data_IF_524786999195
#
_entry.id   IF_524786999195
#
_cell.length_a   1.000
_cell.length_b   1.000
_cell.length_c   1.000
_cell.angle_alpha   90.00
_cell.angle_beta   90.00
_cell.angle_gamma   90.00
#
_symmetry.space_group_name_H-M   'P 1'
#
loop_
_entity.id
_entity.type
_entity.pdbx_description
1 polymer ?
#
# COMPACT_ATOMS: atom_id res chain seq x y z
N UNK A 1 0.34 -3.58 20.31
CA UNK A 1 -0.75 -3.97 19.65
C UNK A 1 0.00 -3.36 18.39
N UNK A 2 -0.34 -4.12 17.06
CA UNK A 2 0.20 -3.41 15.79
C UNK A 2 -0.26 -2.27 14.81
N UNK A 3 0.37 -1.56 14.93
CA UNK A 3 0.28 0.02 14.38
C UNK A 3 -0.50 -0.16 12.73
N UNK A 4 -1.95 0.59 12.64
CA UNK A 4 -2.35 0.78 11.68
C UNK A 4 -2.04 1.56 10.65
N UNK A 5 -1.59 1.17 9.25
CA UNK A 5 -1.15 1.95 8.73
C UNK A 5 -2.04 2.65 7.95
N UNK A 6 -1.67 3.97 7.18
CA UNK A 6 -2.30 4.85 5.89
C UNK A 6 -3.06 4.19 5.49
N UNK A 7 -4.41 4.62 4.76
CA UNK A 7 -5.42 4.29 3.71
C UNK A 7 -4.47 4.29 2.37
N UNK A 8 -4.01 3.03 1.90
CA UNK A 8 -3.42 3.04 0.58
C UNK A 8 -4.21 3.90 -0.34
N UNK A 9 -5.51 4.28 -0.54
CA UNK A 9 -6.52 5.00 -1.33
C UNK A 9 -6.31 6.40 -0.83
N UNK A 10 -6.09 7.14 -0.05
CA UNK A 10 -6.51 8.49 0.27
C UNK A 10 -5.15 8.86 1.48
N UNK A 11 -4.31 8.10 2.08
CA UNK A 11 -3.36 8.83 2.58
C UNK A 11 -4.31 8.81 4.63
N UNK A 12 -5.24 8.81 4.33
CA UNK A 12 -5.76 9.18 5.67
C UNK A 12 -5.87 7.89 6.85
N UNK A 13 -5.69 8.07 8.08
CA UNK A 13 -5.52 7.14 9.34
C UNK A 13 -6.72 5.90 8.97
N UNK A 14 -6.79 5.04 8.90
CA UNK A 14 -7.26 3.45 9.05
C UNK A 14 -8.11 3.49 10.66
N UNK A 15 -9.12 3.23 10.60
CA UNK A 15 -9.40 2.91 12.30
C UNK A 15 -9.82 1.29 12.34
N UNK A 16 -9.75 0.38 13.03
CA UNK A 16 -10.53 -0.89 13.74
C UNK A 16 -11.62 -0.60 14.03
N UNK A 17 -12.34 -1.27 13.36
CA UNK A 17 -14.24 -1.26 13.54
C UNK A 17 -14.63 -2.85 13.79
N UNK A 18 -15.58 -3.08 14.39
CA UNK A 18 -16.34 -4.53 15.18
C UNK A 18 -18.08 -4.09 14.88
N UNK A 19 -18.10 -4.83 14.32
CA UNK A 19 -20.05 -5.43 14.09
C UNK A 19 -20.34 -6.44 14.74
N UNK A 20 -21.43 -6.10 15.44
CA UNK A 20 -22.49 -7.69 16.10
C UNK A 20 -23.25 -8.10 14.91
N UNK A 21 -23.77 -7.42 14.33
CA UNK A 21 -24.98 -7.86 12.91
C UNK A 21 -24.87 -8.00 11.96
N UNK A 22 -23.91 -9.46 11.59
CA UNK A 22 -23.43 -9.86 10.18
C UNK A 22 -23.92 -11.12 10.01
N UNK A 23 -24.77 -11.40 9.11
CA UNK A 23 -25.34 -12.92 8.76
C UNK A 23 -24.26 -13.79 8.06
N UNK A 24 -23.86 -14.81 8.39
CA UNK A 24 -22.79 -16.05 8.08
C UNK A 24 -23.20 -17.34 7.94
N UNK A 25 -23.58 -17.88 6.92
CA UNK A 25 -24.07 -19.14 7.02
C UNK A 25 -25.48 -19.11 7.57
N UNK A 26 -26.48 -17.93 7.55
CA UNK A 26 -27.79 -17.92 8.35
C UNK A 26 -27.60 -17.28 9.87
N UNK A 27 -26.23 -17.39 10.10
CA UNK A 27 -26.00 -17.54 11.80
C UNK A 27 -25.61 -15.63 11.78
N UNK A 28 -26.12 -15.05 13.00
CA UNK A 28 -25.28 -13.70 13.01
C UNK A 28 -24.25 -14.02 14.21
N UNK A 29 -22.99 -13.29 13.40
CA UNK A 29 -21.90 -13.25 13.88
C UNK A 29 -21.29 -12.00 14.04
N UNK A 30 -20.35 -11.71 14.72
CA UNK A 30 -19.53 -10.51 15.21
C UNK A 30 -18.31 -11.09 14.38
N UNK A 31 -18.43 -9.66 13.60
CA UNK A 31 -16.87 -9.21 13.25
C UNK A 31 -16.06 -7.95 13.15
N UNK A 32 -14.59 -8.60 12.53
CA UNK A 32 -13.52 -7.10 13.10
C UNK A 32 -12.84 -7.13 11.14
N UNK A 33 -13.18 -5.63 11.37
CA UNK A 33 -12.36 -5.23 9.98
C UNK A 33 -11.49 -3.83 10.19
N UNK A 34 -10.79 -3.14 9.38
CA UNK A 34 -10.06 -2.34 8.92
C UNK A 34 -10.58 -1.52 8.39
N UNK A 35 -11.49 -0.23 8.38
CA UNK A 35 -11.60 0.64 7.59
C UNK A 35 -10.88 2.04 7.36
N UNK A 36 -11.58 2.78 6.62
CA UNK A 36 -10.77 4.69 6.54
C UNK A 36 -12.11 5.15 6.38
N UNK A 37 -12.02 5.97 6.97
CA UNK A 37 -13.71 6.80 7.50
C UNK A 37 -13.79 8.13 6.35
N UNK A 38 -12.49 8.07 5.91
CA UNK A 38 -12.81 9.07 4.90
C UNK A 38 -12.86 9.21 3.21
N UNK A 39 -12.80 7.40 2.85
CA UNK A 39 -13.09 6.86 1.31
C UNK A 39 -14.58 5.85 1.41
N UNK A 40 -14.45 5.63 2.68
CA UNK A 40 -15.02 4.59 3.21
C UNK A 40 -14.17 2.95 2.83
N UNK A 41 -12.92 3.28 2.39
CA UNK A 41 -12.02 1.59 1.92
C UNK A 41 -12.17 0.82 3.00
N UNK A 42 -12.28 -0.37 2.56
CA UNK A 42 -12.57 -1.46 3.82
C UNK A 42 -11.21 -2.74 3.90
N UNK A 43 -11.04 -3.17 4.81
CA UNK A 43 -9.71 -4.48 4.85
C UNK A 43 -10.93 -5.56 4.94
N UNK A 44 -9.85 -6.88 4.34
CA UNK A 44 -10.53 -8.09 5.11
C UNK A 44 -11.21 -8.08 6.72
N UNK A 45 -12.18 -8.95 6.31
CA UNK A 45 -13.16 -9.26 7.38
C UNK A 45 -12.50 -10.27 8.50
N UNK A 46 -12.92 -10.15 9.78
CA UNK A 46 -12.76 -11.46 10.19
C UNK A 46 -13.38 -11.82 11.50
N UNK A 47 -14.39 -12.66 11.05
CA UNK A 47 -15.21 -13.28 12.47
C UNK A 47 -14.44 -13.85 13.28
N UNK A 48 -15.03 -12.97 14.35
CA UNK A 48 -14.29 -13.32 16.07
C UNK A 48 -14.45 -14.98 16.25
N UNK A 49 -15.69 -15.60 15.89
CA UNK A 49 -15.53 -16.72 16.49
C UNK A 49 -14.72 -18.01 15.48
N UNK A 50 -14.05 -17.37 14.52
CA UNK A 50 -13.11 -18.19 14.10
C UNK A 50 -11.70 -18.02 14.77
N UNK A 51 -11.68 -17.58 15.58
CA UNK A 51 -9.99 -17.13 16.52
C UNK A 51 -10.04 -17.64 17.85
N UNK A 52 -8.67 -18.21 18.14
CA UNK A 52 -8.81 -18.17 19.30
C UNK A 52 -8.99 -17.68 20.64
N UNK A 53 -9.08 -16.12 19.93
CA UNK A 53 -8.75 -14.67 20.67
C UNK A 53 -9.59 -13.81 19.64
N UNK A 54 -10.18 -12.35 20.46
CA UNK A 54 -10.37 -11.30 20.03
C UNK A 54 -9.12 -10.98 18.92
N UNK A 55 -8.09 -10.72 20.22
CA UNK A 55 -6.63 -9.75 19.91
C UNK A 55 -6.13 -10.65 18.67
N UNK A 56 -6.17 -11.81 18.33
CA UNK A 56 -5.94 -12.50 16.89
C UNK A 56 -6.86 -12.13 15.67
N UNK A 57 -7.98 -11.82 16.04
CA UNK A 57 -8.98 -11.56 15.23
C UNK A 57 -8.43 -10.08 14.31
N UNK A 58 -8.31 -9.01 15.95
CA UNK A 58 -7.54 -7.98 15.58
C UNK A 58 -5.89 -7.97 14.83
N UNK A 59 -4.80 -8.58 15.30
CA UNK A 59 -4.18 -8.71 14.32
C UNK A 59 -4.32 -9.37 13.11
N UNK A 60 -4.67 -10.24 12.80
CA UNK A 60 -5.20 -10.60 11.36
C UNK A 60 -5.22 -9.50 10.48
N UNK A 61 -6.79 -8.65 10.63
CA UNK A 61 -6.83 -7.78 10.11
C UNK A 61 -6.09 -6.46 9.89
N UNK A 62 -5.52 -6.07 10.57
CA UNK A 62 -4.20 -4.97 10.78
C UNK A 62 -3.08 -5.41 9.60
N UNK A 63 -2.91 -6.39 10.33
CA UNK A 63 -1.70 -7.31 9.01
C UNK A 63 -2.17 -7.25 7.64
N UNK A 64 -3.34 -7.83 7.28
CA UNK A 64 -3.88 -7.89 6.34
C UNK A 64 -4.20 -6.25 5.50
N UNK A 65 -4.56 -5.64 6.46
CA UNK A 65 -4.51 -4.26 5.94
C UNK A 65 -2.81 -3.69 5.20
N UNK A 66 -2.42 -3.82 6.71
CA UNK A 66 -0.68 -3.40 6.19
C UNK A 66 -0.18 -3.61 5.41
N UNK A 67 -0.66 -5.06 4.83
CA UNK A 67 0.44 -6.14 3.79
C UNK A 67 -0.38 -4.62 2.32
N UNK A 68 -1.24 -4.56 2.67
CA UNK A 68 -2.33 -3.65 1.44
C UNK A 68 -1.53 -2.26 1.13
N UNK A 69 -1.13 -1.89 2.44
CA UNK A 69 -0.92 -0.42 2.50
C UNK A 69 0.78 -0.29 2.16
N UNK A 70 1.62 -1.42 2.51
CA UNK A 70 3.12 -1.71 2.10
C UNK A 70 2.98 -1.98 0.67
N UNK A 71 2.19 -2.45 -0.13
CA UNK A 71 2.45 -2.96 -1.51
C UNK A 71 2.10 -2.02 -2.33
N UNK A 72 1.21 -0.55 -1.86
CA UNK A 72 1.47 0.32 -2.73
C UNK A 72 2.55 1.20 -2.34
N UNK A 73 3.28 1.16 -1.14
CA UNK A 73 4.34 2.10 -1.26
C UNK A 73 5.85 1.94 -1.64
N UNK A 74 6.07 0.22 -2.00
CA UNK A 74 6.60 -0.47 -2.23
C UNK A 74 6.59 0.24 -4.36
N UNK A 75 5.64 -0.26 -4.52
CA UNK A 75 5.27 -0.03 -5.87
C UNK A 75 5.54 1.49 -6.55
N UNK A 76 4.90 2.55 -5.70
CA UNK A 76 5.20 4.18 -5.73
C UNK A 76 6.36 4.24 -5.63
N UNK A 77 7.39 3.60 -4.60
CA UNK A 77 8.91 3.80 -4.53
C UNK A 77 9.46 3.03 -5.80
N UNK A 78 9.18 2.18 -6.60
CA UNK A 78 9.75 1.46 -7.48
C UNK A 78 9.40 2.18 -9.18
N UNK A 79 8.25 2.67 -8.92
CA UNK A 79 7.90 3.65 -10.47
C UNK A 79 8.82 4.67 -10.30
N UNK A 80 9.14 5.32 -9.05
CA UNK A 80 9.77 6.84 -8.69
C UNK A 80 11.28 6.78 -9.26
N UNK A 81 11.95 5.56 -8.86
CA UNK A 81 13.09 5.02 -9.08
C UNK A 81 13.47 5.16 -10.41
N UNK A 82 12.42 4.23 -11.33
CA UNK A 82 12.49 3.87 -12.73
C UNK A 82 12.27 5.37 -13.09
N UNK A 83 11.61 6.21 -13.02
CA UNK A 83 11.29 7.17 -13.74
C UNK A 83 12.96 8.14 -13.45
N UNK A 84 13.18 8.37 -12.16
CA UNK A 84 14.51 8.75 -12.18
C UNK A 84 15.51 8.39 -12.25
N UNK A 85 15.38 6.79 -12.88
CA UNK A 85 16.15 6.37 -14.28
C UNK A 85 16.74 7.23 -15.59
N UNK A 86 15.19 7.04 -15.66
CA UNK A 86 14.81 7.34 -17.37
C UNK A 86 15.35 8.80 -17.71
N UNK A 87 14.86 9.92 -16.52
CA UNK A 87 15.76 10.72 -16.75
C UNK A 87 16.99 11.28 -17.18
N UNK A 88 17.59 10.38 -16.27
CA UNK A 88 19.09 10.70 -16.31
C UNK A 88 19.74 10.09 -17.31
N UNK A 89 19.19 8.39 -17.82
CA UNK A 89 19.42 8.24 -19.22
C UNK A 89 19.48 9.41 -20.36
N UNK A 90 17.92 9.80 -20.64
CA UNK A 90 17.61 11.03 -21.41
C UNK A 90 19.13 11.67 -21.22
N UNK A 91 19.15 12.49 -20.09
CA UNK A 91 20.19 13.51 -19.91
C UNK A 91 21.43 13.22 -20.54
N UNK A 92 22.22 12.52 -20.16
CA UNK A 92 23.00 11.37 -20.21
C UNK A 92 22.90 11.48 -22.03
N UNK A 93 22.07 10.88 -22.56
CA UNK A 93 22.26 10.82 -24.23
C UNK A 93 22.20 12.31 -24.91
N UNK A 94 21.01 13.50 -24.06
CA UNK A 94 21.47 14.58 -25.04
C UNK A 94 22.61 15.00 -24.84
N UNK A 95 23.68 15.05 -23.84
CA UNK A 95 24.66 15.63 -23.73
C UNK A 95 25.55 15.28 -24.42
N UNK A 96 25.85 13.59 -24.59
CA UNK A 96 26.16 12.99 -25.38
C UNK A 96 26.06 13.42 -27.04
N UNK A 97 24.90 13.85 -27.61
CA UNK A 97 24.16 14.49 -28.74
C UNK A 97 24.98 16.04 -28.93
N UNK A 98 24.73 16.47 -28.18
CA UNK A 98 25.45 18.08 -27.76
C UNK A 98 26.73 17.65 -27.93
N UNK A 99 27.78 16.86 -27.89
CA UNK A 99 29.01 16.60 -27.72
C UNK A 99 29.14 16.39 -29.04
N UNK A 100 28.75 15.64 -29.75
CA UNK A 100 28.81 15.23 -31.10
C UNK A 100 28.61 16.29 -32.18
N UNK A 101 27.46 17.13 -32.16
CA UNK A 101 27.57 18.40 -32.91
C UNK A 101 27.90 19.45 -32.43
N UNK A 102 29.11 19.35 -31.39
CA UNK A 102 30.03 20.25 -30.90
C UNK A 102 31.58 19.93 -31.17
N UNK A 103 31.28 19.08 -32.28
CA UNK A 103 32.79 18.43 -32.83
C UNK A 103 33.68 17.94 -31.95
N UNK A 104 33.06 17.76 -30.39
CA UNK A 104 34.00 17.22 -29.47
C UNK A 104 34.12 16.22 -29.19
N UNK A 105 35.07 15.53 -30.11
CA UNK A 105 35.06 14.00 -30.23
C UNK A 105 36.30 13.82 -28.86
N UNK A 106 36.12 13.04 -27.79
CA UNK A 106 36.98 11.96 -27.16
C UNK A 106 37.85 11.64 -27.82
N UNK A 107 38.73 11.96 -28.30
CA UNK A 107 40.09 11.17 -28.44
C UNK A 107 40.53 11.17 -27.33
N UNK A 108 40.35 8.99 -27.08
CA UNK A 108 41.43 8.56 -26.27
C UNK A 108 42.19 8.66 -25.02
#
# INVERSE_FOLDING_TARGET
MIEIKRCPFCGCKGKLAEKSKTYYNGEQVHNTYVYCSNCDARGRRAILSHFPTHKKAHEYVIESWNKRAGYEAEVIAAVKEAEQRLYSDIIYAITEMSKIERGESNND
#
